data_IF_145088346225
#
_entry.id   IF_145088346225
#
_cell.length_a   1.000
_cell.length_b   1.000
_cell.length_c   1.000
_cell.angle_alpha   90.00
_cell.angle_beta   90.00
_cell.angle_gamma   90.00
#
_symmetry.space_group_name_H-M   'P 1'
#
loop_
_entity.id
_entity.type
_entity.pdbx_description
1 polymer ?
#
# COMPACT_ATOMS: atom_id res chain seq x y z
N UNK A 1 -0.82 15.65 11.17
CA UNK A 1 -1.18 14.58 10.86
C UNK A 1 -1.97 13.71 11.85
N UNK A 2 -3.33 13.73 11.77
CA UNK A 2 -4.51 12.93 12.59
C UNK A 2 -3.91 11.63 12.25
N UNK A 3 -4.22 10.89 13.12
CA UNK A 3 -4.69 10.86 14.62
C UNK A 3 -4.04 11.25 15.47
N UNK A 4 -2.47 11.03 14.75
CA UNK A 4 -1.06 10.93 16.07
C UNK A 4 -0.91 11.96 16.17
N UNK A 5 -0.77 13.17 15.84
CA UNK A 5 -0.22 14.86 15.75
C UNK A 5 1.34 14.21 15.69
N UNK A 6 1.56 14.99 16.75
CA UNK A 6 3.37 14.95 16.85
C UNK A 6 3.90 13.22 16.83
N UNK A 7 2.88 12.48 17.54
CA UNK A 7 3.41 11.04 18.19
C UNK A 7 3.66 10.01 16.64
N UNK A 8 3.34 10.68 15.56
CA UNK A 8 3.97 9.53 14.85
C UNK A 8 4.83 8.91 15.10
N UNK A 9 5.07 7.21 14.29
CA UNK A 9 6.52 6.68 15.06
C UNK A 9 7.30 7.57 13.94
N UNK A 10 8.62 7.79 14.76
CA UNK A 10 9.96 8.35 13.92
C UNK A 10 10.68 7.05 13.83
N UNK A 11 11.26 6.48 13.04
CA UNK A 11 12.29 5.77 12.39
C UNK A 11 14.04 6.47 12.78
N UNK A 12 14.83 6.58 13.66
CA UNK A 12 16.04 7.35 13.18
C UNK A 12 17.21 6.37 12.69
N UNK A 13 17.89 7.17 11.91
CA UNK A 13 19.31 6.10 11.68
C UNK A 13 20.58 7.15 10.92
N UNK A 14 21.54 6.69 11.71
CA UNK A 14 22.71 7.74 11.78
C UNK A 14 23.63 7.87 12.95
N UNK A 15 24.61 8.19 13.29
CA UNK A 15 25.20 8.72 14.15
C UNK A 15 24.42 9.11 15.30
N UNK A 16 24.53 9.95 15.25
CA UNK A 16 23.32 10.88 16.05
C UNK A 16 22.18 10.62 16.59
N UNK A 17 21.61 9.80 15.72
CA UNK A 17 20.19 8.65 16.05
C UNK A 17 19.66 8.50 17.22
N UNK A 18 20.86 8.13 18.26
CA UNK A 18 20.03 7.40 19.52
C UNK A 18 20.11 9.10 20.87
N UNK A 19 21.03 10.28 20.63
CA UNK A 19 20.87 11.31 20.98
C UNK A 19 19.65 12.28 20.47
N UNK A 20 19.79 12.12 19.51
CA UNK A 20 18.14 12.58 18.50
C UNK A 20 16.97 12.24 19.35
N UNK A 21 16.78 11.09 19.03
CA UNK A 21 15.70 9.99 20.03
C UNK A 21 15.15 10.31 21.42
N UNK A 22 16.45 10.67 21.90
CA UNK A 22 16.01 11.27 23.13
C UNK A 22 15.52 12.34 23.43
N UNK A 23 16.20 13.72 22.96
CA UNK A 23 15.51 14.97 22.64
C UNK A 23 14.30 15.00 22.26
N UNK A 24 14.32 14.09 21.07
CA UNK A 24 12.18 14.36 20.07
C UNK A 24 11.79 13.58 21.55
N UNK A 25 11.96 12.55 22.59
CA UNK A 25 10.96 12.02 22.87
C UNK A 25 10.56 12.75 24.34
N UNK A 26 11.50 13.44 24.65
CA UNK A 26 11.57 14.95 25.71
C UNK A 26 10.20 15.64 25.38
N UNK A 27 10.40 15.93 23.97
CA UNK A 27 9.17 16.64 23.39
C UNK A 27 7.98 15.82 23.18
N UNK A 28 7.39 14.57 23.97
CA UNK A 28 6.48 14.03 23.67
C UNK A 28 6.30 13.22 21.58
N UNK A 29 7.31 13.67 21.10
CA UNK A 29 7.10 12.75 19.96
C UNK A 29 8.00 10.58 20.33
N UNK A 30 7.07 10.43 19.10
CA UNK A 30 7.41 9.10 19.16
C UNK A 30 8.67 8.60 18.25
N UNK A 31 9.73 8.63 19.25
CA UNK A 31 10.94 8.55 18.25
C UNK A 31 12.29 7.64 18.67
N UNK A 32 12.46 6.53 17.99
CA UNK A 32 13.12 5.32 18.01
C UNK A 32 14.63 5.60 17.12
N UNK A 33 15.60 5.90 17.61
CA UNK A 33 16.78 4.69 17.03
C UNK A 33 17.19 3.49 16.59
N UNK A 34 17.26 3.52 16.09
CA UNK A 34 17.10 1.66 14.97
C UNK A 34 18.15 1.02 14.12
N UNK A 35 19.42 2.32 14.16
CA UNK A 35 20.79 1.87 13.53
C UNK A 35 21.78 3.40 13.70
N UNK A 36 23.30 3.03 13.87
CA UNK A 36 23.99 4.33 13.53
C UNK A 36 24.67 4.24 12.17
N UNK A 37 23.98 3.25 11.31
CA UNK A 37 24.02 3.57 9.96
C UNK A 37 23.76 4.60 9.43
N UNK A 38 23.46 5.59 8.57
CA UNK A 38 22.68 6.39 7.38
C UNK A 38 22.02 5.20 6.61
N UNK A 39 20.51 5.19 5.72
CA UNK A 39 19.64 4.62 5.34
C UNK A 39 19.19 3.16 5.87
N UNK A 40 19.51 3.26 7.04
CA UNK A 40 18.93 1.79 7.69
C UNK A 40 17.72 1.81 7.80
N UNK A 41 17.37 3.25 8.57
CA UNK A 41 15.76 3.69 8.55
C UNK A 41 14.94 3.54 7.12
N UNK A 42 15.12 4.06 6.36
CA UNK A 42 14.55 4.30 4.88
C UNK A 42 14.46 3.47 4.54
N UNK A 43 15.48 2.24 4.73
CA UNK A 43 15.51 0.71 3.87
C UNK A 43 14.75 -0.39 5.02
N UNK A 44 14.21 0.32 6.07
CA UNK A 44 13.04 -1.00 6.99
C UNK A 44 11.32 -0.32 6.61
N UNK A 45 11.45 1.55 6.45
CA UNK A 45 10.12 2.39 5.36
C UNK A 45 9.91 1.22 4.35
N UNK A 46 11.11 1.08 3.28
CA UNK A 46 10.59 0.76 1.84
C UNK A 46 10.53 -0.95 1.74
N UNK A 47 11.34 -1.70 2.79
CA UNK A 47 11.29 -2.96 2.60
C UNK A 47 9.53 -3.11 3.03
N UNK A 48 9.06 -2.90 4.26
CA UNK A 48 7.66 -2.66 4.62
C UNK A 48 6.81 -1.87 3.57
N UNK A 49 7.09 -1.22 2.87
CA UNK A 49 6.47 -0.66 1.59
C UNK A 49 6.05 -1.53 0.57
N UNK A 50 6.55 -2.18 -0.01
CA UNK A 50 7.03 -3.17 -0.66
C UNK A 50 5.79 -3.97 -0.19
N UNK A 51 5.61 -5.17 1.16
CA UNK A 51 4.94 -5.98 1.31
C UNK A 51 3.16 -5.40 1.36
N UNK A 52 3.33 -4.29 1.94
CA UNK A 52 1.72 -3.39 2.34
C UNK A 52 1.44 -3.14 1.08
N UNK A 53 2.17 -2.58 -0.24
CA UNK A 53 1.33 -1.67 -1.21
C UNK A 53 1.30 -3.09 -2.27
N UNK A 54 2.43 -4.33 -2.65
CA UNK A 54 1.79 -5.07 -2.93
C UNK A 54 0.66 -6.04 -2.43
N UNK A 55 0.19 -6.09 -1.43
CA UNK A 55 -0.95 -6.72 -0.88
C UNK A 55 -2.05 -6.17 -1.65
N UNK A 56 -1.97 -4.38 -1.56
CA UNK A 56 -2.99 -3.58 -2.06
C UNK A 56 -3.11 -3.71 -3.56
N UNK A 57 -1.84 -3.91 -4.61
CA UNK A 57 -1.91 -4.08 -5.62
C UNK A 57 -2.75 -5.62 -6.04
N UNK A 58 -2.21 -6.54 -5.40
CA UNK A 58 -2.28 -8.10 -5.85
C UNK A 58 -4.03 -8.03 -5.73
N UNK A 59 -4.55 -7.90 -4.28
CA UNK A 59 -5.96 -7.81 -4.10
C UNK A 59 -6.56 -6.96 -5.02
N UNK A 60 -6.03 -5.95 -5.29
CA UNK A 60 -6.92 -5.23 -6.51
C UNK A 60 -7.19 -6.19 -7.97
N UNK A 61 -6.19 -6.66 -8.33
CA UNK A 61 -5.78 -7.46 -9.51
C UNK A 61 -6.90 -8.47 -9.50
N UNK A 62 -6.33 -9.12 -8.25
CA UNK A 62 -7.12 -10.36 -8.06
C UNK A 62 -8.64 -10.20 -7.98
N UNK A 63 -9.51 -9.44 -7.21
CA UNK A 63 -10.70 -9.39 -7.41
C UNK A 63 -11.73 -8.78 -7.82
N UNK A 64 -11.02 -7.87 -8.45
CA UNK A 64 -11.68 -7.43 -9.84
C UNK A 64 -11.52 -8.35 -11.32
N UNK A 65 -10.86 -9.41 -11.55
CA UNK A 65 -10.37 -10.90 -11.88
C UNK A 65 -11.71 -11.54 -11.67
N UNK A 66 -11.63 -11.79 -10.26
CA UNK A 66 -12.41 -12.90 -9.52
C UNK A 66 -14.41 -12.51 -9.85
N UNK A 67 -14.02 -10.94 -9.62
CA UNK A 67 -15.76 -10.63 -9.89
C UNK A 67 -15.94 -10.30 -11.31
N UNK A 68 -14.69 -10.14 -12.48
CA UNK A 68 -15.47 -10.45 -13.84
C UNK A 68 -15.87 -11.81 -14.51
N UNK A 69 -15.24 -13.01 -13.85
CA UNK A 69 -15.63 -14.49 -13.90
C UNK A 69 -16.88 -14.88 -13.12
N UNK A 70 -17.80 -13.82 -12.17
CA UNK A 70 -18.28 -14.43 -10.91
C UNK A 70 -17.77 -15.35 -9.90
N UNK A 71 -16.33 -15.42 -9.53
CA UNK A 71 -16.10 -16.48 -9.09
C UNK A 71 -15.25 -15.98 -7.17
N UNK A 72 -15.71 -14.72 -7.06
CA UNK A 72 -15.18 -14.45 -5.89
C UNK A 72 -15.85 -14.93 -4.72
N UNK A 73 -17.20 -15.03 -4.84
CA UNK A 73 -18.22 -16.43 -3.14
C UNK A 73 -17.15 -17.65 -3.10
N UNK A 74 -16.17 -18.13 -4.53
CA UNK A 74 -14.95 -19.01 -4.07
C UNK A 74 -13.56 -18.77 -4.08
N UNK A 75 -13.23 -17.51 -4.39
CA UNK A 75 -11.83 -17.26 -4.30
C UNK A 75 -11.86 -17.09 -2.80
N UNK A 76 -12.71 -16.27 -2.27
CA UNK A 76 -12.70 -15.22 -0.92
C UNK A 76 -12.49 -16.26 0.23
N UNK A 77 -13.07 -17.52 0.26
CA UNK A 77 -13.43 -18.60 1.21
C UNK A 77 -11.96 -19.56 1.42
N UNK A 78 -11.28 -19.48 0.50
CA UNK A 78 -10.20 -20.35 0.03
C UNK A 78 -8.67 -19.50 0.40
N UNK A 79 -9.05 -18.00 -0.02
CA UNK A 79 -8.05 -16.96 1.16
C UNK A 79 -7.79 -17.43 2.56
N UNK A 80 -9.30 -17.26 3.28
CA UNK A 80 -9.33 -17.29 4.65
C UNK A 80 -8.76 -18.76 4.77
N UNK A 81 -9.33 -19.81 4.27
CA UNK A 81 -8.61 -20.66 5.48
C UNK A 81 -6.84 -21.43 5.01
N UNK A 82 -6.43 -20.22 3.94
CA UNK A 82 -4.88 -20.04 4.11
C UNK A 82 -4.58 -18.86 5.15
N UNK A 83 -5.34 -17.95 5.74
CA UNK A 83 -4.54 -16.80 6.40
C UNK A 83 -5.95 -16.18 6.65
N UNK A 84 -6.20 -17.43 7.99
CA UNK A 84 -7.74 -17.72 8.74
C UNK A 84 -7.48 -16.21 9.66
N UNK A 85 -6.49 -15.38 10.14
CA UNK A 85 -6.72 -13.93 10.63
C UNK A 85 -6.65 -13.04 9.77
N UNK A 86 -7.11 -12.79 8.57
CA UNK A 86 -7.59 -11.77 7.70
C UNK A 86 -8.29 -11.93 7.13
N UNK A 87 -9.42 -11.15 7.67
CA UNK A 87 -10.98 -10.66 7.03
C UNK A 87 -10.59 -10.30 5.30
N UNK A 88 -10.83 -11.27 4.84
CA UNK A 88 -10.12 -11.08 3.23
C UNK A 88 -11.45 -9.64 2.30
N UNK A 89 -13.00 -9.99 2.82
CA UNK A 89 -13.91 -8.58 2.47
C UNK A 89 -13.68 -7.67 3.14
N UNK A 90 -13.09 -7.19 4.46
CA UNK A 90 -12.93 -6.07 4.98
C UNK A 90 -11.76 -5.42 4.35
N UNK A 91 -10.53 -6.46 4.39
CA UNK A 91 -9.11 -6.32 3.88
C UNK A 91 -9.06 -5.57 2.14
N UNK A 92 -9.99 -6.05 1.53
CA UNK A 92 -10.25 -6.04 0.11
C UNK A 92 -11.18 -4.33 -0.11
N UNK A 93 -12.15 -4.23 0.84
CA UNK A 93 -13.05 -2.66 0.82
C UNK A 93 -11.43 -2.04 1.09
N UNK A 94 -11.20 -1.66 2.23
CA UNK A 94 -9.69 -0.99 2.54
C UNK A 94 -8.83 -0.74 1.51
N UNK A 95 -8.06 -1.96 0.91
CA UNK A 95 -7.20 -1.76 0.11
C UNK A 95 -7.65 -1.29 -1.58
N UNK A 96 -9.09 -1.44 -1.99
CA UNK A 96 -9.40 -0.31 -2.81
C UNK A 96 -9.11 0.96 -2.74
N UNK A 97 -9.95 1.22 -1.20
CA UNK A 97 -10.17 2.78 -1.12
C UNK A 97 -8.79 3.60 -0.89
N UNK A 98 -8.36 2.71 0.08
CA UNK A 98 -6.22 3.07 0.29
C UNK A 98 -6.06 3.59 -1.28
N UNK A 99 -5.81 2.68 -2.56
CA UNK A 99 -5.19 3.04 -3.54
C UNK A 99 -5.94 4.13 -4.39
N UNK A 100 -7.32 3.99 -4.33
CA UNK A 100 -8.38 4.85 -4.84
C UNK A 100 -8.03 6.28 -4.68
N UNK A 101 -8.03 6.48 -3.39
CA UNK A 101 -7.11 7.88 -2.75
C UNK A 101 -5.76 8.26 -3.21
N UNK A 102 -5.16 7.67 -3.23
CA UNK A 102 -3.73 8.11 -2.60
C UNK A 102 -2.73 7.03 -3.63
N UNK A 103 -3.20 6.28 -5.19
CA UNK A 103 -2.74 5.81 -5.65
C UNK A 103 -1.25 6.54 -6.52
N UNK A 104 -1.29 7.72 -6.95
CA UNK A 104 -0.26 8.50 -7.32
C UNK A 104 0.92 8.55 -6.43
N UNK A 105 0.70 9.18 -5.02
CA UNK A 105 1.54 8.79 -3.81
C UNK A 105 2.24 7.62 -3.75
N UNK A 106 1.22 6.85 -3.88
CA UNK A 106 1.88 5.13 -3.49
C UNK A 106 2.36 4.55 -4.34
N UNK A 107 2.55 5.26 -5.80
CA UNK A 107 3.33 4.84 -6.81
C UNK A 107 4.71 5.41 -6.99
N UNK A 108 4.73 6.80 -6.66
CA UNK A 108 6.33 7.47 -6.24
C UNK A 108 7.16 6.66 -5.30
N UNK A 109 6.01 6.32 -3.88
CA UNK A 109 7.17 5.91 -3.04
C UNK A 109 7.22 4.16 -3.13
N UNK A 110 6.33 3.39 -4.55
CA UNK A 110 7.01 2.64 -4.71
C UNK A 110 8.53 2.37 -5.82
N UNK A 111 8.22 3.66 -6.64
CA UNK A 111 9.66 3.69 -7.58
C UNK A 111 10.78 4.23 -6.45
N UNK A 112 10.31 4.69 -5.46
CA UNK A 112 12.24 4.53 -4.65
C UNK A 112 12.47 3.40 -4.00
N UNK A 113 11.36 2.53 -3.56
CA UNK A 113 11.02 1.56 -2.87
C UNK A 113 12.16 0.19 -4.11
N UNK A 114 11.70 0.63 -5.29
CA UNK A 114 12.37 -0.02 -6.56
C UNK A 114 13.90 0.39 -6.40
N UNK A 115 14.76 1.30 -6.12
CA UNK A 115 15.71 1.83 -5.81
C UNK A 115 16.39 1.08 -4.86
N UNK A 116 15.87 1.09 -3.91
CA UNK A 116 16.03 0.60 -2.53
C UNK A 116 16.57 -0.69 -3.15
N UNK A 117 15.75 -1.49 -3.20
CA UNK A 117 15.86 -2.84 -3.81
C UNK A 117 16.91 -2.80 -5.21
N UNK A 118 17.19 -2.36 -5.84
CA UNK A 118 18.62 -2.27 -6.50
C UNK A 118 19.76 -1.74 -5.65
N UNK A 119 20.02 -1.09 -4.96
CA UNK A 119 20.83 -0.50 -4.00
C UNK A 119 21.49 -2.02 -3.14
N UNK A 120 20.42 -2.84 -2.98
CA UNK A 120 20.91 -4.41 -2.42
C UNK A 120 21.12 -5.26 -3.48
N UNK A 121 21.04 -4.90 -4.47
CA UNK A 121 21.51 -5.79 -5.69
C UNK A 121 20.47 -6.57 -6.43
N UNK A 122 19.30 -6.53 -5.97
CA UNK A 122 18.43 -7.54 -6.63
C UNK A 122 17.90 -6.76 -8.08
N UNK A 123 16.89 -7.36 -8.99
CA UNK A 123 16.10 -6.82 -9.54
C UNK A 123 15.12 -6.65 -9.13
N UNK A 124 13.95 -5.27 -9.07
CA UNK A 124 13.39 -5.10 -8.42
C UNK A 124 11.79 -5.16 -9.18
N UNK A 125 11.38 -6.44 -9.96
CA UNK A 125 10.54 -6.91 -10.90
C UNK A 125 9.11 -6.49 -10.04
N UNK A 126 8.41 -7.02 -8.97
CA UNK A 126 7.72 -6.79 -8.05
C UNK A 126 7.13 -5.47 -7.47
N UNK A 127 8.25 -4.76 -7.22
CA UNK A 127 8.19 -3.57 -7.10
C UNK A 127 7.54 -2.39 -8.13
N UNK A 128 8.54 -2.81 -9.22
CA UNK A 128 7.74 -1.78 -10.08
C UNK A 128 7.02 -2.22 -11.02
N UNK A 129 6.19 -3.53 -10.63
CA UNK A 129 4.95 -4.11 -11.15
C UNK A 129 3.84 -3.61 -10.22
N UNK A 130 3.89 -3.28 -8.83
CA UNK A 130 3.56 -2.78 -8.12
C UNK A 130 3.26 -1.13 -8.29
N UNK A 131 3.82 -0.44 -8.42
CA UNK A 131 4.24 0.23 -8.93
C UNK A 131 3.50 0.99 -10.06
N UNK A 132 3.60 0.23 -11.45
CA UNK A 132 2.67 0.55 -12.01
C UNK A 132 1.41 -0.08 -11.77
N UNK A 133 0.66 -0.61 -11.39
CA UNK A 133 -0.15 -1.00 -10.82
C UNK A 133 -1.44 0.14 -9.71
N UNK A 134 -0.86 0.77 -8.81
CA UNK A 134 -1.04 1.64 -8.07
C UNK A 134 -1.09 3.06 -9.11
N UNK A 135 -0.45 3.55 -9.67
CA UNK A 135 -0.60 4.64 -10.91
C UNK A 135 -1.62 4.19 -11.44
N UNK A 136 -2.09 3.00 -12.26
CA UNK A 136 -3.26 2.92 -13.23
C UNK A 136 -4.57 3.24 -12.58
N UNK A 137 -4.76 2.50 -11.12
CA UNK A 137 -5.61 2.81 -10.49
C UNK A 137 -5.98 4.11 -9.82
N UNK A 138 -4.47 5.11 -9.53
CA UNK A 138 -4.68 6.27 -9.56
C UNK A 138 -5.11 7.25 -11.25
N UNK A 139 -4.63 7.19 -11.67
CA UNK A 139 -5.12 7.43 -13.55
C UNK A 139 -6.80 7.09 -13.50
N UNK A 140 -7.16 5.76 -13.68
CA UNK A 140 -8.62 5.63 -13.57
C UNK A 140 -9.66 6.26 -12.34
N UNK A 141 -9.10 6.34 -11.21
CA UNK A 141 -9.52 7.63 -10.47
C UNK A 141 -9.83 9.29 -10.67
N UNK A 142 -8.23 9.25 -11.32
CA UNK A 142 -8.71 10.78 -12.29
C UNK A 142 -9.52 10.78 -13.21
N UNK A 143 -9.52 9.29 -14.46
CA UNK A 143 -10.76 9.92 -15.20
C UNK A 143 -11.79 9.54 -14.46
N UNK A 144 -12.26 10.26 -13.45
CA UNK A 144 -13.50 9.60 -12.33
C UNK A 144 -14.34 8.08 -12.71
N UNK A 145 -13.56 7.54 -12.91
CA UNK A 145 -14.28 5.71 -12.87
C UNK A 145 -15.07 5.70 -11.87
N UNK A 146 -14.67 6.30 -10.55
CA UNK A 146 -15.20 5.93 -8.76
C UNK A 146 -15.32 7.01 -8.45
N UNK A 147 -15.95 8.18 -9.36
CA UNK A 147 -16.67 9.29 -8.72
C UNK A 147 -18.09 8.79 -7.89
N UNK A 148 -18.49 7.97 -8.29
CA UNK A 148 -20.29 7.79 -7.78
C UNK A 148 -19.90 6.27 -6.44
N UNK A 149 -18.45 6.30 -6.09
CA UNK A 149 -18.18 5.11 -5.16
C UNK A 149 -18.21 5.66 -3.57
N UNK A 150 -19.11 5.42 -2.96
CA UNK A 150 -18.49 6.09 -1.53
C UNK A 150 -17.48 5.80 -0.91
N UNK A 151 -17.12 6.46 0.20
CA UNK A 151 -15.72 5.93 0.71
C UNK A 151 -15.01 5.10 1.38
N UNK A 152 -16.55 4.44 1.99
CA UNK A 152 -16.45 3.33 2.31
C UNK A 152 -17.37 2.16 2.07
N UNK A 153 -17.22 2.38 0.65
CA UNK A 153 -17.84 1.30 0.02
C UNK A 153 -17.19 -0.15 0.01
N UNK A 154 -18.02 -1.22 -0.15
CA UNK A 154 -17.76 -2.75 -0.10
C UNK A 154 -16.54 -2.84 -1.75
N UNK A 155 -15.37 -4.02 -1.60
CA UNK A 155 -14.64 -4.07 -2.71
C UNK A 155 -15.34 -4.12 -3.99
N UNK A 156 -16.56 -4.79 -3.98
CA UNK A 156 -17.35 -5.17 -5.51
C UNK A 156 -17.57 -3.58 -5.93
N UNK A 157 -17.96 -2.55 -5.25
CA UNK A 157 -18.27 -1.12 -5.68
C UNK A 157 -17.31 -1.17 -6.79
N UNK A 158 -16.19 -0.89 -6.25
CA UNK A 158 -14.88 -0.30 -6.49
C UNK A 158 -14.39 -1.47 -7.93
N UNK A 159 -14.43 -2.56 -7.33
CA UNK A 159 -14.64 -3.32 -8.86
C UNK A 159 -15.34 -3.66 -9.68
N UNK A 160 -16.81 -3.28 -10.15
CA UNK A 160 -17.92 -3.07 -10.92
C UNK A 160 -17.19 -1.80 -11.65
N UNK A 161 -16.73 -0.52 -10.82
CA UNK A 161 -16.62 0.31 -11.61
C UNK A 161 -15.18 0.32 -12.62
N UNK A 162 -14.63 -0.06 -12.77
CA UNK A 162 -13.67 -1.34 -13.12
C UNK A 162 -13.70 -1.94 -14.22
N UNK A 163 -14.73 -2.29 -13.78
CA UNK A 163 -14.88 -3.66 -15.23
C UNK A 163 -16.09 -2.84 -15.93
N UNK A 164 -16.62 -1.89 -15.87
CA UNK A 164 -18.02 -1.02 -16.33
C UNK A 164 -16.95 -0.10 -17.46
N UNK A 165 -15.74 0.47 -16.85
CA UNK A 165 -14.92 1.46 -17.64
C UNK A 165 -13.69 0.85 -18.68
N UNK A 166 -13.85 -0.40 -18.81
CA UNK A 166 -12.94 -1.60 -19.58
C UNK A 166 -12.77 -1.05 -21.56
N UNK A 167 -12.11 -1.23 -21.89
CA UNK A 167 -12.45 -1.24 -23.97
C UNK A 167 -13.70 -2.08 -23.79
N UNK A 168 -15.04 -2.16 -24.70
CA UNK A 168 -15.73 -2.72 -25.02
C UNK A 168 -14.28 -3.49 -26.07
N UNK A 169 -14.27 -5.02 -25.73
CA UNK A 169 -13.71 -5.75 -26.83
C UNK A 169 -14.68 -6.10 -28.12
#
# INVERSE_FOLDING_TARGET
MPPYGIRVPLLLGGACAAELAQRLTAWAMDAKAVSTKIGVASAMKMCRSVMIKGMEALVIESYATARHYGVEDHVLPTLEETFPSIDWSEQGAYFFSRVVQHGQRRAEEMRESANTVREAGFEPLMTAAIAAKQQWVADQAKAGVFAEVEKNAHWQAYADRLLAARPKQ
#
